data_IF_069565570158
#
_entry.id   IF_069565570158
#
_cell.length_a   1.000
_cell.length_b   1.000
_cell.length_c   1.000
_cell.angle_alpha   90.00
_cell.angle_beta   90.00
_cell.angle_gamma   90.00
#
_symmetry.space_group_name_H-M   'P 1'
#
loop_
_entity.id
_entity.type
_entity.pdbx_description
1 polymer ?
#
# COMPACT_ATOMS: atom_id res chain seq x y z
N UNK A 1 -3.75 -7.55 -14.41
CA UNK A 1 -3.49 -6.68 -13.31
C UNK A 1 -5.20 -5.66 -13.54
N UNK A 2 -6.07 -5.89 -12.82
CA UNK A 2 -7.12 -5.30 -12.35
C UNK A 2 -7.00 -3.75 -11.75
N UNK A 3 -7.32 -2.78 -12.09
CA UNK A 3 -7.57 -1.08 -11.31
C UNK A 3 -8.69 -1.05 -11.08
N UNK A 4 -8.83 -1.29 -9.58
CA UNK A 4 -10.16 -0.85 -8.48
C UNK A 4 -10.00 0.88 -8.58
N UNK A 5 -11.30 1.71 -9.12
CA UNK A 5 -11.32 2.75 -8.77
C UNK A 5 -12.53 2.92 -8.06
N UNK A 6 -11.80 3.74 -7.01
CA UNK A 6 -13.20 4.25 -5.59
C UNK A 6 -13.14 6.00 -6.34
N UNK A 7 -14.19 6.17 -5.95
CA UNK A 7 -14.92 7.37 -6.02
C UNK A 7 -15.34 8.03 -4.53
N UNK A 8 -15.83 7.09 -3.41
CA UNK A 8 -16.68 6.88 -2.51
C UNK A 8 -16.18 7.80 -1.34
N UNK A 9 -16.67 8.90 -1.03
CA UNK A 9 -16.04 9.98 -0.11
C UNK A 9 -15.82 9.07 1.41
N UNK A 10 -16.63 8.17 1.86
CA UNK A 10 -16.55 7.70 3.10
C UNK A 10 -15.16 6.49 3.06
N UNK A 11 -14.79 5.56 2.07
CA UNK A 11 -13.39 5.41 1.29
C UNK A 11 -12.64 6.07 1.49
N UNK A 12 -12.52 7.02 0.91
CA UNK A 12 -11.59 8.25 0.64
C UNK A 12 -11.02 8.54 2.34
N UNK A 13 -11.73 8.92 3.02
CA UNK A 13 -11.78 9.73 4.38
C UNK A 13 -11.08 8.61 5.64
N UNK A 14 -11.26 7.10 5.04
CA UNK A 14 -11.17 6.19 5.82
C UNK A 14 -9.45 5.84 5.44
N UNK A 15 -9.70 5.61 3.83
CA UNK A 15 -8.65 5.67 3.24
C UNK A 15 -7.24 6.65 4.07
N UNK A 16 -7.88 8.14 3.98
CA UNK A 16 -6.72 8.92 4.49
C UNK A 16 -6.23 8.40 6.15
N UNK A 17 -7.58 8.26 6.82
CA UNK A 17 -6.58 7.90 8.45
C UNK A 17 -5.98 6.68 8.54
N UNK A 18 -5.84 6.32 7.63
CA UNK A 18 -4.31 5.12 7.06
C UNK A 18 -3.40 5.87 7.42
N UNK A 19 -2.88 6.61 7.15
CA UNK A 19 -1.60 7.67 6.73
C UNK A 19 -0.92 7.00 5.92
N UNK A 20 -0.95 6.50 4.77
CA UNK A 20 -0.16 6.00 3.56
C UNK A 20 0.67 6.66 3.18
N UNK A 21 0.85 8.43 3.59
CA UNK A 21 1.47 9.22 3.02
C UNK A 21 2.84 9.44 4.31
N UNK A 22 2.75 8.53 5.20
CA UNK A 22 4.05 8.39 6.48
C UNK A 22 4.82 7.32 5.43
N UNK A 23 4.74 6.26 4.72
CA UNK A 23 5.10 5.07 3.98
C UNK A 23 6.31 5.01 3.41
N UNK A 24 7.27 4.45 3.94
CA UNK A 24 8.55 3.98 2.74
C UNK A 24 8.02 3.62 1.23
N UNK A 25 9.07 4.38 0.40
CA UNK A 25 8.63 3.83 -1.13
C UNK A 25 9.01 2.19 -1.21
N UNK A 26 9.87 1.55 -0.11
CA UNK A 26 10.46 0.72 -0.01
C UNK A 26 10.49 0.09 1.22
N UNK A 27 10.33 -1.17 1.08
CA UNK A 27 10.21 -2.18 2.94
C UNK A 27 11.15 -3.78 2.57
N UNK A 28 11.98 -3.31 2.81
CA UNK A 28 13.55 -4.77 3.11
C UNK A 28 13.04 -5.38 4.51
N UNK A 29 13.54 -6.44 4.65
CA UNK A 29 14.12 -7.43 5.98
C UNK A 29 15.58 -6.85 6.00
N UNK A 30 16.33 -6.15 4.89
CA UNK A 30 17.60 -5.67 4.70
C UNK A 30 18.18 -4.98 6.39
N UNK A 31 17.42 -3.78 6.52
CA UNK A 31 17.20 -2.85 7.27
C UNK A 31 17.69 -3.19 8.77
N UNK A 32 16.94 -4.95 8.88
CA UNK A 32 17.38 -5.25 9.85
C UNK A 32 18.35 -6.59 10.39
N UNK A 33 19.41 -6.66 9.04
CA UNK A 33 20.80 -7.17 9.19
C UNK A 33 20.84 -8.35 8.32
N UNK A 34 19.34 -8.81 7.64
CA UNK A 34 19.12 -10.40 7.06
C UNK A 34 18.18 -10.39 5.86
N UNK A 35 18.32 -11.64 5.20
CA UNK A 35 17.35 -11.08 3.41
C UNK A 35 16.84 -12.62 3.76
N UNK A 36 15.62 -12.37 3.36
CA UNK A 36 14.78 -13.45 2.99
C UNK A 36 14.28 -13.74 1.55
N UNK A 37 14.55 -14.89 1.32
CA UNK A 37 14.85 -15.34 -0.19
C UNK A 37 13.34 -15.51 -0.70
N UNK A 38 12.69 -16.61 -0.16
CA UNK A 38 11.27 -17.23 0.31
C UNK A 38 10.13 -16.17 1.01
N UNK A 39 9.70 -15.80 0.41
CA UNK A 39 8.68 -14.96 1.07
C UNK A 39 7.53 -14.02 0.07
N UNK A 40 6.74 -13.30 0.80
CA UNK A 40 5.75 -12.44 0.33
C UNK A 40 6.44 -11.13 -0.20
N UNK A 41 6.11 -11.06 -1.88
CA UNK A 41 6.74 -9.61 -2.16
C UNK A 41 4.84 -8.72 -2.47
N UNK A 42 5.20 -7.57 -2.47
CA UNK A 42 3.87 -6.94 -2.89
C UNK A 42 4.75 -5.26 -3.08
N UNK A 43 3.48 -4.74 -3.94
CA UNK A 43 3.46 -3.65 -4.78
C UNK A 43 2.08 -2.87 -4.57
N UNK A 44 1.95 -1.58 -4.57
CA UNK A 44 0.97 -0.72 -4.13
C UNK A 44 1.22 0.55 -5.24
N UNK A 45 0.26 0.42 -6.71
CA UNK A 45 0.57 1.56 -6.96
C UNK A 45 -0.98 2.73 -6.76
N UNK A 46 -1.04 3.59 -6.73
CA UNK A 46 -2.03 4.77 -6.64
C UNK A 46 -2.33 5.28 -7.99
N UNK A 47 -3.13 5.57 -8.44
CA UNK A 47 -2.96 6.30 -9.76
C UNK A 47 -4.30 7.91 -9.21
N UNK A 48 -4.12 8.75 -9.43
CA UNK A 48 -4.81 10.22 -9.33
C UNK A 48 -5.59 10.34 -10.88
N UNK A 49 -6.55 10.67 -11.08
CA UNK A 49 -7.40 10.82 -12.29
C UNK A 49 -6.07 12.25 -12.43
N UNK A 50 -5.97 13.29 -11.62
CA UNK A 50 -5.22 14.86 -12.36
C UNK A 50 -3.86 14.43 -11.94
N UNK A 51 -2.95 13.28 -11.50
CA UNK A 51 -2.16 13.20 -11.72
C UNK A 51 -1.12 13.13 -13.25
N UNK A 52 0.15 12.78 -13.25
CA UNK A 52 1.02 12.59 -14.56
C UNK A 52 1.31 10.94 -14.38
N UNK A 53 1.67 10.91 -13.05
CA UNK A 53 2.02 9.47 -12.75
C UNK A 53 1.69 8.87 -11.47
N UNK A 54 1.46 7.59 -11.05
CA UNK A 54 1.47 6.99 -9.69
C UNK A 54 2.26 7.07 -8.62
N UNK A 55 2.18 7.15 -7.09
CA UNK A 55 2.49 6.64 -6.67
C UNK A 55 2.55 5.87 -6.18
N UNK A 56 4.01 5.14 -5.77
CA UNK A 56 4.37 3.65 -5.60
C UNK A 56 5.18 3.60 -4.35
N UNK A 57 4.41 2.19 -3.86
CA UNK A 57 5.07 1.24 -2.60
C UNK A 57 5.22 0.19 -2.82
N UNK A 58 6.74 -0.36 -2.66
CA UNK A 58 6.55 -1.93 -2.66
C UNK A 58 7.54 -2.40 -1.21
N UNK A 59 7.32 -4.16 -0.99
CA UNK A 59 7.77 -4.14 -0.06
C UNK A 59 8.31 -6.14 -0.06
N UNK A 60 9.21 -6.36 0.30
CA UNK A 60 9.66 -7.90 0.51
C UNK A 60 9.56 -8.27 2.30
N UNK A 61 8.88 -9.34 2.16
CA UNK A 61 8.48 -9.77 3.67
C UNK A 61 9.12 -8.83 4.71
N UNK A 62 8.72 -7.32 4.67
CA UNK A 62 8.58 -6.15 5.46
C UNK A 62 7.27 -5.54 4.77
N UNK A 63 6.79 -4.80 5.97
CA UNK A 63 5.28 -3.76 5.82
C UNK A 63 5.39 -2.66 6.42
N UNK A 64 3.99 -1.50 5.81
CA UNK A 64 3.91 -0.33 6.58
C UNK A 64 3.22 -1.08 8.27
N UNK A 65 3.49 -0.23 9.28
CA UNK A 65 2.72 -0.78 10.52
C UNK A 65 1.66 -0.86 10.47
N UNK A 66 0.56 -0.33 9.33
CA UNK A 66 -0.63 0.34 9.22
C UNK A 66 -1.64 -1.01 8.19
N UNK A 67 -0.27 -1.88 7.64
CA UNK A 67 -0.26 -2.25 6.53
C UNK A 67 -2.02 -3.14 6.35
N UNK A 68 -2.05 -3.88 7.43
CA UNK A 68 -3.19 -4.57 7.59
C UNK A 68 -4.76 -4.12 7.64
N UNK A 69 -4.70 -2.82 8.18
CA UNK A 69 -5.91 -1.71 8.15
C UNK A 69 -6.24 -1.63 6.88
N UNK A 70 -4.93 -1.41 5.93
CA UNK A 70 -5.20 -0.78 4.35
C UNK A 70 -5.81 -2.20 4.11
N UNK A 71 -4.84 -3.34 4.07
CA UNK A 71 -6.04 -4.71 3.39
C UNK A 71 -7.21 -4.87 3.72
N UNK A 72 -7.69 -4.85 5.79
CA UNK A 72 -9.01 -4.61 5.76
C UNK A 72 -9.92 -3.72 5.07
N UNK A 73 -9.50 -2.41 4.40
CA UNK A 73 -10.24 -1.19 3.89
C UNK A 73 -10.68 -2.03 2.56
N UNK A 74 -9.69 -2.64 1.80
CA UNK A 74 -9.95 -3.10 0.79
C UNK A 74 -10.69 -4.34 0.11
N UNK A 75 -10.96 -5.13 1.26
CA UNK A 75 -11.81 -6.21 1.41
C UNK A 75 -13.24 -5.65 1.22
N UNK A 76 -13.31 -4.79 2.44
CA UNK A 76 -14.53 -4.52 2.42
C UNK A 76 -15.44 -3.95 1.42
N UNK A 77 -14.65 -3.47 0.07
CA UNK A 77 -15.04 -3.37 -1.06
C UNK A 77 -14.79 -4.58 -2.10
N UNK A 78 -15.51 -5.72 -1.92
CA UNK A 78 -15.38 -6.85 -2.42
C UNK A 78 -17.12 -7.84 -2.77
#
# INVERSE_FOLDING_TARGET
MEIKSYRDKAFLDELKEIKIGEWRNSYTTERFGYTIYDGTQWELEIYYCNAKGPIRFSGSNSYPYNFNKFLELLKEVE
#
